data_IF_885940865667
#
_entry.id   IF_885940865667
#
_cell.length_a   1.000
_cell.length_b   1.000
_cell.length_c   1.000
_cell.angle_alpha   90.00
_cell.angle_beta   90.00
_cell.angle_gamma   90.00
#
_symmetry.space_group_name_H-M   'P 1'
#
loop_
_entity.id
_entity.type
_entity.pdbx_description
1 polymer ?
#
# COMPACT_ATOMS: atom_id res chain seq x y z
N UNK A 1 -15.75 18.29 -11.35
CA UNK A 1 -15.07 17.64 -11.12
C UNK A 1 -15.04 16.84 -12.57
N UNK A 2 -13.67 17.63 -13.35
CA UNK A 2 -13.31 15.92 -14.09
C UNK A 2 -12.36 15.21 -12.86
N UNK A 3 -12.86 13.45 -12.81
CA UNK A 3 -12.25 12.78 -12.44
C UNK A 3 -11.07 12.45 -13.29
N UNK A 4 -9.59 13.19 -12.37
CA UNK A 4 -8.55 12.43 -12.67
C UNK A 4 -8.51 10.58 -12.97
N UNK A 5 -7.97 10.19 -14.03
CA UNK A 5 -8.43 8.91 -14.21
C UNK A 5 -8.42 8.10 -13.14
N UNK A 6 -9.02 7.36 -12.81
CA UNK A 6 -8.85 6.43 -12.02
C UNK A 6 -7.18 5.33 -12.03
N UNK A 7 -7.08 5.41 -13.47
CA UNK A 7 -5.77 4.65 -13.60
C UNK A 7 -4.59 5.46 -13.75
N UNK A 8 -4.63 6.55 -13.45
CA UNK A 8 -3.18 7.69 -13.54
C UNK A 8 -3.25 7.40 -11.72
N UNK A 9 -4.08 7.49 -11.17
CA UNK A 9 -4.21 7.67 -9.29
C UNK A 9 -3.31 6.16 -9.24
N UNK A 10 -3.93 4.99 -9.66
CA UNK A 10 -3.78 3.74 -9.57
C UNK A 10 -2.12 3.41 -10.11
N UNK A 11 -1.63 4.19 -11.40
CA UNK A 11 -0.71 4.19 -11.37
C UNK A 11 0.32 4.93 -10.72
N UNK A 12 0.49 6.02 -10.38
CA UNK A 12 1.16 6.88 -9.25
C UNK A 12 1.09 6.03 -8.07
N UNK A 13 0.21 5.16 -7.22
CA UNK A 13 0.15 4.42 -6.43
C UNK A 13 1.03 3.70 -6.40
N UNK A 14 1.04 2.27 -7.62
CA UNK A 14 2.36 1.82 -7.74
C UNK A 14 3.51 1.73 -8.36
N UNK A 15 3.79 3.34 -8.65
CA UNK A 15 5.43 3.35 -8.87
C UNK A 15 5.69 3.79 -7.97
N UNK A 16 4.98 4.21 -6.85
CA UNK A 16 5.24 5.17 -5.33
C UNK A 16 5.77 3.05 -4.76
N UNK A 17 4.64 2.38 -4.94
CA UNK A 17 5.00 1.38 -4.37
C UNK A 17 6.08 0.73 -4.74
N UNK A 18 6.50 0.24 -6.16
CA UNK A 18 7.51 -0.18 -7.01
C UNK A 18 8.76 0.47 -6.27
N UNK A 19 8.71 1.69 -5.73
CA UNK A 19 10.41 2.24 -5.39
C UNK A 19 10.49 2.10 -3.93
N UNK A 20 9.50 2.21 -3.16
CA UNK A 20 9.29 1.54 -1.97
C UNK A 20 9.79 -0.36 -1.94
N UNK A 21 9.85 -0.97 -2.74
CA UNK A 21 9.63 -2.37 -2.40
C UNK A 21 11.31 -3.02 -3.17
N UNK A 22 12.15 -1.84 -3.87
CA UNK A 22 13.29 -2.17 -4.21
C UNK A 22 14.21 -2.14 -3.03
N UNK A 23 13.53 -1.86 -1.95
CA UNK A 23 14.75 -1.41 -0.75
C UNK A 23 14.69 -2.95 0.14
N UNK A 24 13.59 -3.38 0.26
CA UNK A 24 13.89 -5.18 0.60
C UNK A 24 13.59 -5.97 1.88
N UNK A 25 12.96 -6.99 1.39
CA UNK A 25 12.42 -7.92 2.53
C UNK A 25 12.13 -7.52 4.73
N UNK A 26 12.80 -6.60 4.64
CA UNK A 26 12.28 -6.06 6.44
C UNK A 26 11.49 -5.12 5.91
N UNK A 27 11.10 -4.73 5.31
CA UNK A 27 9.90 -4.00 4.48
C UNK A 27 8.10 -4.58 4.96
N UNK A 28 8.03 -5.79 4.60
CA UNK A 28 6.56 -6.06 4.91
C UNK A 28 5.65 -6.03 6.01
N UNK A 29 6.55 -5.67 7.22
CA UNK A 29 6.43 -5.69 8.75
C UNK A 29 6.24 -3.99 9.10
N UNK A 30 7.14 -3.50 8.27
CA UNK A 30 7.47 -1.81 8.23
C UNK A 30 6.46 -1.35 7.67
N UNK A 31 6.02 -2.00 6.57
CA UNK A 31 4.74 -1.67 5.71
C UNK A 31 2.92 -1.76 6.25
N UNK A 32 3.26 -2.76 6.91
CA UNK A 32 2.14 -3.21 7.74
C UNK A 32 1.76 -2.29 9.32
N UNK A 33 3.12 -1.89 9.68
CA UNK A 33 2.97 -0.44 10.45
C UNK A 33 2.49 0.91 9.74
N UNK A 34 3.35 1.09 9.11
CA UNK A 34 2.98 2.52 8.32
C UNK A 34 1.41 1.95 7.85
N UNK A 35 0.98 1.48 7.68
CA UNK A 35 -0.30 1.44 7.02
C UNK A 35 -1.24 1.65 8.24
N UNK A 36 -1.12 0.97 9.32
CA UNK A 36 -1.42 0.93 10.67
C UNK A 36 -1.83 2.45 10.91
N UNK A 37 -0.86 2.97 11.19
CA UNK A 37 -0.37 4.58 11.22
C UNK A 37 -1.27 5.35 10.92
N UNK A 38 -0.81 5.34 9.66
CA UNK A 38 -1.36 6.41 8.55
C UNK A 38 -2.99 6.25 8.67
N UNK A 39 -3.62 5.11 8.82
CA UNK A 39 -5.37 4.88 8.93
C UNK A 39 -5.32 5.50 10.07
N UNK A 40 -4.83 5.81 11.52
CA UNK A 40 -5.43 5.64 12.61
C UNK A 40 -4.88 7.33 12.41
N UNK A 41 -3.91 8.04 11.83
CA UNK A 41 -4.27 9.61 11.78
C UNK A 41 -5.18 10.20 10.97
N UNK A 42 -5.56 8.85 9.91
CA UNK A 42 -6.26 9.51 8.94
C UNK A 42 -7.69 9.91 9.39
N UNK A 43 -7.90 8.85 10.71
CA UNK A 43 -9.63 8.85 11.89
C UNK A 43 -9.16 9.62 12.28
N UNK A 44 -8.19 10.32 12.99
CA UNK A 44 -7.97 10.98 14.16
C UNK A 44 -8.26 12.61 13.45
N UNK A 45 -7.63 12.79 12.66
CA UNK A 45 -8.21 14.06 11.48
C UNK A 45 -9.35 14.10 11.08
N UNK A 46 -9.87 13.29 10.36
CA UNK A 46 -11.24 13.19 10.47
C UNK A 46 -11.98 14.04 11.73
N UNK A 47 -11.96 12.95 12.71
CA UNK A 47 -12.21 13.45 14.33
C UNK A 47 -12.39 14.81 14.43
N UNK A 48 -11.25 15.41 14.20
CA UNK A 48 -10.78 16.58 14.25
C UNK A 48 -11.38 17.66 13.48
N UNK A 49 -11.76 17.27 11.85
CA UNK A 49 -12.39 17.96 11.37
C UNK A 49 -11.42 18.26 10.16
N UNK A 50 -10.45 17.86 10.54
CA UNK A 50 -9.28 18.30 9.23
C UNK A 50 -9.34 17.09 8.13
N UNK A 51 -10.54 17.45 7.56
CA UNK A 51 -10.38 16.91 5.96
C UNK A 51 -9.37 16.39 5.17
N UNK A 52 -8.64 17.35 4.49
CA UNK A 52 -7.47 17.45 3.85
C UNK A 52 -6.55 17.09 4.52
N UNK A 53 -5.84 16.90 5.68
CA UNK A 53 -5.06 16.08 6.36
C UNK A 53 -5.50 14.39 6.30
N UNK A 54 -6.39 14.59 7.00
CA UNK A 54 -7.68 13.00 6.61
C UNK A 54 -7.11 12.09 5.38
N UNK A 55 -8.07 12.85 4.27
CA UNK A 55 -7.71 12.23 2.68
C UNK A 55 -6.13 12.03 2.45
N UNK A 56 -5.53 13.08 2.68
CA UNK A 56 -3.60 12.59 2.52
C UNK A 56 -3.19 11.24 3.52
N UNK A 57 -3.88 11.38 4.71
CA UNK A 57 -3.09 9.94 5.54
C UNK A 57 -4.01 8.59 4.95
N UNK A 58 -5.02 8.74 4.18
CA UNK A 58 -5.74 7.98 4.26
C UNK A 58 -5.20 7.36 2.97
N UNK A 59 -4.88 8.10 2.15
CA UNK A 59 -4.14 7.93 0.58
C UNK A 59 -2.60 7.00 0.70
N UNK A 60 -2.20 7.13 1.85
CA UNK A 60 -0.82 6.43 2.12
C UNK A 60 -0.91 5.33 2.58
N UNK A 61 -2.13 5.22 3.53
CA UNK A 61 -2.79 3.71 3.91
C UNK A 61 -2.76 3.01 3.13
N UNK A 62 -3.56 2.88 2.09
CA UNK A 62 -4.08 2.61 0.70
C UNK A 62 -2.48 2.08 0.05
N UNK A 63 -1.71 3.38 -0.20
CA UNK A 63 -0.73 2.76 -0.89
C UNK A 63 0.06 2.08 -0.37
N UNK A 64 0.17 1.69 0.81
CA UNK A 64 0.80 1.10 2.15
C UNK A 64 0.51 -0.53 1.69
N UNK A 65 -0.99 -0.71 1.53
CA UNK A 65 -2.03 -1.64 1.67
C UNK A 65 -1.68 -2.63 0.11
N UNK A 66 -1.64 -1.67 -0.99
CA UNK A 66 -1.14 -2.21 -2.57
C UNK A 66 0.40 -2.66 -2.53
N UNK A 67 1.11 -2.01 -1.58
CA UNK A 67 2.79 -2.36 -1.79
C UNK A 67 2.61 -4.14 -0.49
N UNK A 68 2.10 -4.12 0.18
CA UNK A 68 1.74 -5.39 1.12
C UNK A 68 1.30 -6.65 -0.31
N UNK A 69 0.35 -6.15 -0.69
CA UNK A 69 -0.36 -6.98 -1.56
C UNK A 69 0.55 -7.49 -2.88
N UNK A 70 1.14 -6.37 -3.03
CA UNK A 70 2.02 -6.75 -4.37
C UNK A 70 3.07 -7.79 -3.88
N UNK A 71 3.95 -7.47 -2.73
CA UNK A 71 4.66 -8.14 -1.85
C UNK A 71 4.06 -9.64 -1.51
N UNK A 72 2.91 -10.00 -1.03
CA UNK A 72 2.09 -11.16 -0.84
C UNK A 72 2.41 -11.82 -2.39
N UNK A 73 2.01 -11.69 -3.09
CA UNK A 73 2.09 -11.62 -4.78
C UNK A 73 3.11 -12.19 -4.96
N UNK A 74 4.18 -11.56 -4.97
CA UNK A 74 5.45 -11.75 -5.45
C UNK A 74 6.21 -12.88 -4.72
N UNK A 75 6.00 -13.18 -3.23
CA UNK A 75 6.48 -14.04 -2.29
C UNK A 75 5.39 -15.41 -2.70
N UNK A 76 4.68 -15.76 -3.10
CA UNK A 76 3.47 -16.69 -3.52
C UNK A 76 4.03 -17.47 -4.74
N UNK A 77 4.66 -16.25 -5.79
CA UNK A 77 4.45 -16.40 -7.31
C UNK A 77 5.97 -17.39 -7.29
N UNK A 78 6.73 -17.09 -6.10
CA UNK A 78 7.83 -17.90 -5.88
C UNK A 78 7.89 -18.67 -5.17
N UNK A 79 6.86 -19.22 -4.84
CA UNK A 79 7.05 -20.65 -4.30
C UNK A 79 6.55 -21.36 -4.89
N UNK A 80 7.67 -22.36 -5.55
CA UNK A 80 7.48 -23.74 -6.74
C UNK A 80 5.98 -24.70 -6.23
N UNK A 81 5.26 -24.40 -7.25
CA UNK A 81 3.67 -25.17 -7.30
C UNK A 81 4.30 -26.71 -6.25
N UNK A 82 4.09 -26.76 -5.49
CA UNK A 82 4.25 -28.12 -4.66
C UNK A 82 3.41 -29.56 -4.99
N UNK A 83 4.12 -29.65 -6.23
CA UNK A 83 2.77 -30.48 -7.23
C UNK A 83 4.31 -31.31 -8.63
N UNK A 84 5.20 -31.65 -8.11
CA UNK A 84 5.68 -32.90 -8.53
C UNK A 84 6.78 -33.64 -7.73
N UNK A 85 5.47 -34.22 -6.74
CA UNK A 85 6.39 -35.48 -6.47
C UNK A 85 6.57 -36.48 -7.66
N UNK A 86 7.76 -36.92 -7.82
CA UNK A 86 7.95 -37.86 -8.58
C UNK A 86 7.85 -39.18 -7.67
#
# INVERSE_FOLDING_TARGET
MQPNDFGEVLKSVTDTASEIMAAGPKDLNDLLAAMQDDLEDAIDRMEAGDYWRADRSARRSVAHTLLIAAAIYRMASNVPAAGKRH
#
